data_IF_639689048573
#
_entry.id   IF_639689048573
#
_cell.length_a   1.000
_cell.length_b   1.000
_cell.length_c   1.000
_cell.angle_alpha   90.00
_cell.angle_beta   90.00
_cell.angle_gamma   90.00
#
_symmetry.space_group_name_H-M   'P 1'
#
loop_
_entity.id
_entity.type
_entity.pdbx_description
1 polymer ?
#
# COMPACT_ATOMS: atom_id res chain seq x y z
N UNK A 1 -3.01 -5.69 8.52
CA UNK A 1 -3.57 -5.41 6.88
C UNK A 1 -2.29 -5.97 6.14
N UNK A 2 -2.68 -6.87 4.88
CA UNK A 2 -1.67 -7.44 4.03
C UNK A 2 -2.42 -7.02 2.66
N UNK A 3 -1.82 -6.82 1.59
CA UNK A 3 -2.37 -6.26 0.08
C UNK A 3 -1.32 -7.23 -0.87
N UNK A 4 -2.14 -7.73 -1.74
CA UNK A 4 -1.09 -8.63 -2.49
C UNK A 4 -1.70 -7.46 -4.20
N UNK A 5 -0.81 -7.67 -4.43
CA UNK A 5 -0.47 -6.44 -5.99
C UNK A 5 -1.33 -7.96 -7.38
N UNK A 6 -2.05 -7.68 -7.31
CA UNK A 6 -2.45 -8.97 -8.27
C UNK A 6 -2.47 -8.40 -9.74
N UNK A 7 -1.28 -8.31 -10.30
CA UNK A 7 -1.41 -8.21 -11.92
C UNK A 7 -1.29 -9.44 -12.84
N UNK A 8 -1.91 -8.84 -14.28
CA UNK A 8 -1.90 -10.00 -14.85
C UNK A 8 -0.74 -10.28 -15.72
N UNK A 9 -0.41 -11.55 -16.35
CA UNK A 9 0.69 -12.17 -16.62
C UNK A 9 1.27 -11.11 -18.40
N UNK A 10 -0.35 -10.37 -18.64
CA UNK A 10 -0.25 -9.69 -19.94
C UNK A 10 0.02 -8.44 -19.22
N UNK A 11 -0.38 -7.68 -18.38
CA UNK A 11 0.00 -6.60 -18.26
C UNK A 11 1.54 -6.62 -17.75
N UNK A 12 2.13 -7.51 -17.34
CA UNK A 12 3.57 -7.36 -16.97
C UNK A 12 4.44 -7.64 -17.97
N UNK A 13 4.11 -8.48 -18.78
CA UNK A 13 4.55 -8.14 -20.38
C UNK A 13 4.43 -6.91 -21.27
N UNK A 14 4.01 -6.27 -20.96
CA UNK A 14 3.23 -4.45 -21.40
C UNK A 14 4.33 -4.18 -20.51
N UNK A 15 4.62 -3.76 -19.41
CA UNK A 15 5.30 -3.33 -18.27
C UNK A 15 7.11 -3.74 -18.55
N UNK A 16 7.06 -4.70 -18.90
CA UNK A 16 8.55 -5.16 -18.87
C UNK A 16 9.04 -4.53 -20.22
N UNK A 17 7.76 -4.54 -21.69
CA UNK A 17 8.43 -3.88 -22.65
C UNK A 17 8.46 -2.65 -23.04
N UNK A 18 7.68 -2.08 -22.34
CA UNK A 18 7.95 -0.94 -22.16
C UNK A 18 9.30 -0.28 -20.95
N UNK A 19 9.88 -0.92 -20.21
CA UNK A 19 10.83 -0.83 -19.36
C UNK A 19 12.04 -1.03 -20.65
N UNK A 20 11.83 -1.66 -21.49
CA UNK A 20 13.20 -1.70 -22.22
C UNK A 20 13.39 -0.64 -22.84
N UNK A 21 11.89 -0.65 -23.88
CA UNK A 21 12.10 0.63 -24.98
C UNK A 21 12.09 2.03 -24.48
N UNK A 22 11.93 2.18 -22.87
CA UNK A 22 12.82 3.29 -22.22
C UNK A 22 13.98 3.31 -22.18
N UNK A 23 15.02 4.11 -22.21
CA UNK A 23 16.05 4.44 -21.83
C UNK A 23 16.52 4.87 -20.18
N UNK A 24 15.18 5.31 -19.78
CA UNK A 24 15.38 5.95 -18.68
C UNK A 24 15.01 5.53 -17.65
N UNK A 25 13.87 4.05 -18.02
CA UNK A 25 13.68 2.69 -17.05
C UNK A 25 14.42 1.76 -17.23
N UNK A 26 15.17 1.42 -18.29
CA UNK A 26 16.26 0.49 -18.07
C UNK A 26 16.98 -0.10 -17.19
N UNK A 27 17.87 0.85 -16.20
CA UNK A 27 18.76 0.53 -14.50
C UNK A 27 17.09 0.20 -13.71
N UNK A 28 15.91 -0.05 -14.38
CA UNK A 28 15.02 -1.01 -13.34
C UNK A 28 14.91 -2.01 -13.94
N UNK A 29 14.80 -2.33 -14.98
CA UNK A 29 15.14 -3.99 -15.83
C UNK A 29 15.90 -4.93 -15.26
N UNK A 30 15.38 -6.25 -14.89
CA UNK A 30 16.80 -7.00 -14.38
C UNK A 30 16.29 -8.27 -15.06
N UNK A 31 17.79 -9.03 -15.85
CA UNK A 31 17.28 -10.05 -16.17
C UNK A 31 16.38 -11.34 -15.00
N UNK A 32 16.63 -11.52 -13.95
CA UNK A 32 15.64 -12.22 -13.43
C UNK A 32 14.11 -12.20 -13.25
N UNK A 33 14.13 -10.89 -13.58
CA UNK A 33 12.42 -10.79 -13.82
C UNK A 33 12.04 -11.57 -14.97
N UNK A 34 12.83 -11.61 -16.10
CA UNK A 34 12.45 -12.87 -17.36
C UNK A 34 12.54 -14.10 -16.71
N UNK A 35 13.82 -14.81 -15.66
CA UNK A 35 13.51 -15.94 -14.80
C UNK A 35 12.20 -16.39 -14.29
N UNK A 36 11.64 -15.34 -13.74
CA UNK A 36 11.37 -15.02 -12.64
C UNK A 36 9.68 -15.68 -13.15
N UNK A 37 9.39 -14.72 -14.17
CA UNK A 37 7.90 -15.09 -15.27
C UNK A 37 8.08 -16.38 -15.54
N UNK A 38 9.14 -16.78 -15.62
CA UNK A 38 9.04 -18.72 -16.23
C UNK A 38 8.31 -19.29 -15.02
N UNK A 39 8.21 -19.30 -13.86
CA UNK A 39 7.85 -19.55 -13.08
C UNK A 39 6.49 -19.09 -12.47
N UNK A 40 5.65 -18.33 -13.68
CA UNK A 40 4.52 -17.36 -13.52
C UNK A 40 3.72 -18.67 -12.39
N UNK A 41 3.57 -19.85 -13.06
CA UNK A 41 2.25 -20.85 -12.78
C UNK A 41 2.50 -20.97 -11.10
N UNK A 42 4.12 -21.29 -10.77
CA UNK A 42 4.57 -21.82 -9.45
C UNK A 42 4.21 -20.43 -8.46
N UNK A 43 4.13 -19.20 -8.66
CA UNK A 43 4.37 -18.42 -8.18
C UNK A 43 2.05 -17.89 -7.50
N UNK A 44 1.62 -18.41 -8.80
CA UNK A 44 0.10 -18.19 -8.34
C UNK A 44 -0.06 -19.24 -7.71
N UNK A 45 0.42 -20.95 -7.44
CA UNK A 45 0.26 -21.62 -6.94
C UNK A 45 0.77 -21.15 -5.22
N UNK A 46 1.73 -21.09 -5.12
CA UNK A 46 2.27 -19.95 -4.05
C UNK A 46 1.71 -19.46 -3.06
N UNK A 47 1.16 -18.59 -3.56
CA UNK A 47 0.19 -17.44 -3.47
C UNK A 47 -1.06 -17.72 -2.96
N UNK A 48 -2.32 -18.23 -3.95
CA UNK A 48 -3.62 -18.87 -3.51
C UNK A 48 -3.10 -19.87 -1.95
N UNK A 49 -1.98 -20.78 -1.62
CA UNK A 49 -1.56 -21.61 -0.59
C UNK A 49 -1.34 -20.58 0.48
N UNK A 50 -0.09 -19.22 0.57
CA UNK A 50 -0.29 -18.21 1.21
C UNK A 50 -1.12 -17.23 1.49
N UNK A 51 -2.72 -17.50 0.71
CA UNK A 51 -3.79 -16.58 1.17
C UNK A 51 -4.58 -16.91 1.74
N UNK A 52 -4.95 -18.15 1.31
CA UNK A 52 -5.58 -19.21 1.72
C UNK A 52 -5.40 -19.74 3.41
N UNK A 53 -4.19 -20.18 3.77
CA UNK A 53 -3.66 -20.36 4.78
C UNK A 53 -3.35 -18.98 6.01
N UNK A 54 -3.28 -18.44 5.25
CA UNK A 54 -2.66 -16.85 6.08
C UNK A 54 -3.71 -15.77 6.35
N UNK A 55 -4.18 -15.80 5.96
CA UNK A 55 -5.40 -14.26 5.59
C UNK A 55 -6.56 -14.73 6.99
N UNK A 56 -6.58 -14.44 7.77
CA UNK A 56 -7.29 -14.46 9.33
C UNK A 56 -8.21 -12.54 9.26
N UNK A 57 -9.21 -13.29 10.32
CA UNK A 57 -9.58 -11.25 10.41
C UNK A 57 -9.26 -10.77 11.32
N UNK A 58 -7.96 -11.09 12.08
CA UNK A 58 -6.89 -9.97 13.00
C UNK A 58 -6.22 -9.57 11.94
N UNK A 59 -5.39 -10.39 11.09
CA UNK A 59 -4.43 -9.95 9.90
C UNK A 59 -5.19 -10.63 8.43
N UNK A 60 -6.02 -9.30 7.84
CA UNK A 60 -6.60 -9.92 6.67
C UNK A 60 -5.77 -9.68 5.32
N UNK A 61 -5.30 -10.67 4.28
CA UNK A 61 -5.00 -10.61 2.68
C UNK A 61 -5.81 -9.38 1.63
N UNK A 62 -5.81 -8.61 1.40
CA UNK A 62 -6.76 -8.04 0.34
C UNK A 62 -5.61 -8.75 -1.21
N UNK A 63 -6.89 -9.21 -2.21
CA UNK A 63 -6.38 -8.88 -3.48
C UNK A 63 -6.41 -8.05 -4.22
N UNK A 64 -5.46 -7.25 -4.59
CA UNK A 64 -5.90 -5.86 -5.03
C UNK A 64 -6.02 -6.39 -6.71
N UNK A 65 -6.72 -5.93 -7.55
CA UNK A 65 -6.02 -5.64 -9.09
C UNK A 65 -5.18 -4.57 -9.52
N UNK A 66 -4.12 -5.04 -10.08
CA UNK A 66 -3.23 -4.12 -10.24
C UNK A 66 -2.42 -3.80 -11.34
N UNK A 67 -3.51 -4.26 -12.68
CA UNK A 67 -3.62 -3.89 -13.81
C UNK A 67 -3.42 -2.54 -14.19
N UNK A 68 -4.24 -1.70 -13.12
CA UNK A 68 -4.42 -0.01 -13.54
C UNK A 68 -4.30 0.01 -12.27
N UNK A 69 -3.11 1.08 -12.21
CA UNK A 69 -2.10 1.30 -11.45
C UNK A 69 -2.78 2.71 -10.56
N UNK A 70 -4.44 3.38 -10.65
CA UNK A 70 -4.39 4.35 -10.22
C UNK A 70 -5.96 3.89 -9.10
N UNK A 71 -6.22 3.24 -10.12
CA UNK A 71 -7.43 1.77 -9.42
C UNK A 71 -6.80 1.23 -8.11
N UNK A 72 -5.50 0.44 -8.46
CA UNK A 72 -4.91 -0.05 -7.51
C UNK A 72 -4.81 0.27 -6.19
N UNK A 73 -4.27 1.89 -6.54
CA UNK A 73 -3.60 3.39 -5.06
C UNK A 73 -5.26 3.45 -4.48
N UNK A 74 -6.24 3.81 -5.25
CA UNK A 74 -7.22 3.95 -4.74
C UNK A 74 -8.29 2.95 -3.82
N UNK A 75 -8.02 1.80 -4.18
CA UNK A 75 -8.78 0.74 -3.53
C UNK A 75 -7.67 0.61 -2.12
N UNK A 76 -6.37 0.51 -2.43
CA UNK A 76 -5.55 0.42 -1.12
C UNK A 76 -5.73 1.60 -0.53
N UNK A 77 -5.73 2.61 -0.92
CA UNK A 77 -6.13 3.95 0.10
C UNK A 77 -7.14 3.75 0.86
N UNK A 78 -8.42 3.54 0.35
CA UNK A 78 -9.68 3.16 0.57
C UNK A 78 -9.85 2.32 2.10
N UNK A 79 -9.12 1.65 1.33
CA UNK A 79 -9.19 0.16 2.64
C UNK A 79 -7.97 0.53 3.41
N UNK A 80 -7.34 1.08 3.55
CA UNK A 80 -6.32 1.40 4.77
C UNK A 80 -7.20 2.75 5.61
N UNK A 81 -8.03 3.52 4.85
CA UNK A 81 -9.06 4.98 5.27
C UNK A 81 -9.52 4.01 6.43
N UNK A 82 -10.64 3.22 5.91
CA UNK A 82 -11.73 2.70 6.22
C UNK A 82 -11.07 2.08 7.43
N UNK A 83 -10.32 1.45 7.67
CA UNK A 83 -9.55 0.54 8.65
C UNK A 83 -9.13 1.56 9.91
N UNK A 84 -8.49 2.92 9.92
CA UNK A 84 -8.43 3.20 10.33
C UNK A 84 -9.60 4.33 10.85
N UNK A 85 -10.45 4.48 10.48
CA UNK A 85 -11.74 5.18 10.53
C UNK A 85 -12.61 3.92 11.63
N UNK A 86 -12.66 2.77 11.74
CA UNK A 86 -12.98 1.71 12.61
C UNK A 86 -12.37 1.88 14.08
N UNK A 87 -11.08 2.55 14.14
CA UNK A 87 -10.39 2.69 15.40
C UNK A 87 -11.25 3.87 16.11
N UNK A 88 -11.84 4.69 15.60
CA UNK A 88 -12.36 5.70 16.19
C UNK A 88 -11.42 6.64 17.02
N UNK A 89 -10.47 7.00 16.51
CA UNK A 89 -9.28 7.88 16.74
C UNK A 89 -9.67 9.39 16.99
N UNK A 90 -9.19 9.91 18.08
CA UNK A 90 -9.57 11.41 18.21
C UNK A 90 -8.36 12.40 18.63
N UNK A 91 -8.51 13.34 18.14
CA UNK A 91 -7.33 14.37 18.58
C UNK A 91 -7.65 14.11 20.40
N UNK A 92 -6.41 14.65 21.19
CA UNK A 92 -6.41 14.82 22.24
C UNK A 92 -7.68 16.19 22.81
N UNK A 93 -8.06 16.02 23.61
CA UNK A 93 -8.92 17.13 24.37
C UNK A 93 -7.78 17.71 25.23
N UNK A 94 -8.23 19.52 25.14
CA UNK A 94 -7.35 20.10 25.67
C UNK A 94 -8.08 20.48 27.07
N UNK A 95 -7.91 20.57 28.26
CA UNK A 95 -7.82 20.97 29.58
C UNK A 95 -8.40 22.12 29.73
N UNK A 96 -9.38 22.86 30.32
CA UNK A 96 -9.25 24.04 30.73
C UNK A 96 -7.72 25.22 31.34
N UNK A 97 -7.34 24.12 32.31
CA UNK A 97 -6.36 24.41 32.62
C UNK A 97 -5.04 24.52 31.61
N UNK A 98 -4.98 23.50 30.48
CA UNK A 98 -4.42 23.76 29.38
C UNK A 98 -4.36 24.72 28.56
N UNK A 99 -5.51 25.24 28.30
CA UNK A 99 -6.01 26.52 27.86
C UNK A 99 -5.15 27.54 28.28
N UNK A 100 -5.77 27.69 29.63
CA UNK A 100 -5.07 28.90 30.37
C UNK A 100 -3.09 28.60 30.15
N UNK A 101 -2.76 27.48 30.16
CA UNK A 101 -1.44 27.39 30.49
C UNK A 101 -1.00 28.05 29.12
N UNK A 102 -1.04 27.66 27.93
CA UNK A 102 -0.82 28.37 26.15
C UNK A 102 -1.35 29.11 25.88
N UNK A 103 -2.41 29.84 27.19
CA UNK A 103 -2.48 31.71 26.67
C UNK A 103 -1.35 32.35 27.62
N UNK A 104 -0.81 31.87 28.41
CA UNK A 104 0.32 32.53 29.06
C UNK A 104 1.49 32.46 28.35
N UNK A 105 1.60 31.67 27.83
CA UNK A 105 2.86 31.01 27.08
C UNK A 105 2.99 31.93 25.98
N UNK A 106 1.48 32.35 25.46
CA UNK A 106 1.50 33.25 24.37
C UNK A 106 1.75 34.18 24.47
N UNK A 107 1.54 34.97 25.47
CA UNK A 107 1.63 36.47 26.16
C UNK A 107 3.02 36.63 26.15
N UNK A 108 3.66 36.18 27.01
CA UNK A 108 4.93 35.69 27.21
C UNK A 108 6.15 35.75 25.44
N UNK A 109 6.20 34.87 24.82
CA UNK A 109 6.32 35.30 23.70
C UNK A 109 6.06 36.52 22.83
N UNK A 110 4.84 37.10 22.98
CA UNK A 110 4.79 38.20 22.28
C UNK A 110 4.86 40.07 23.09
N UNK A 111 5.44 39.85 24.29
CA UNK A 111 6.06 41.01 25.13
C UNK A 111 7.46 40.87 24.84
#
# INVERSE_FOLDING_TARGET
IKFFLHISKDEQRKRFLERIDNPDKNWKFNHGDIEERTLWKQYMEAYEQCLGATSSKQAPWYVVPADDKKNARLIISQTILNLLEELKMQYPETTEARRKELTEIRKQLTE
#
